data_IF_861599585931
#
_entry.id   IF_861599585931
#
_cell.length_a   1.000
_cell.length_b   1.000
_cell.length_c   1.000
_cell.angle_alpha   90.00
_cell.angle_beta   90.00
_cell.angle_gamma   90.00
#
_symmetry.space_group_name_H-M   'P 1'
#
loop_
_entity.id
_entity.type
_entity.pdbx_description
1 polymer ?
#
# COMPACT_ATOMS: atom_id res chain seq x y z
N UNK A 1 11.31 11.91 11.14
CA UNK A 1 11.93 10.70 9.49
C UNK A 1 10.60 10.50 9.39
N UNK A 2 9.39 9.69 10.35
CA UNK A 2 8.22 9.03 9.58
C UNK A 2 7.72 9.53 8.88
N UNK A 3 7.06 11.08 9.06
CA UNK A 3 6.20 11.42 7.64
C UNK A 3 6.88 10.87 6.44
N UNK A 4 8.03 11.33 6.02
CA UNK A 4 8.88 10.91 4.72
C UNK A 4 9.07 9.15 4.17
N UNK A 5 8.89 8.33 5.57
CA UNK A 5 8.97 6.92 5.21
C UNK A 5 7.30 6.42 4.81
N UNK A 6 6.62 7.20 5.32
CA UNK A 6 5.18 6.96 5.58
C UNK A 6 4.60 7.68 3.76
N UNK A 7 4.91 8.88 3.33
CA UNK A 7 5.05 9.30 2.28
C UNK A 7 5.18 8.59 1.09
N UNK A 8 6.54 8.40 1.75
CA UNK A 8 7.33 7.69 0.18
C UNK A 8 6.78 6.06 0.16
N UNK A 9 6.16 5.29 1.14
CA UNK A 9 5.31 4.20 1.08
C UNK A 9 3.57 4.41 0.54
N UNK A 10 3.08 5.25 1.12
CA UNK A 10 1.98 5.42 0.04
C UNK A 10 1.71 6.10 -1.54
N UNK A 11 3.21 6.76 -1.71
CA UNK A 11 3.41 6.93 -2.93
C UNK A 11 3.81 5.75 -3.64
N UNK A 12 4.12 4.50 -2.70
CA UNK A 12 4.90 3.13 -3.59
C UNK A 12 3.43 2.36 -3.91
N UNK A 13 2.45 2.44 -2.79
CA UNK A 13 1.07 1.21 -2.81
C UNK A 13 0.56 1.93 -3.73
N UNK A 14 0.30 3.53 -4.25
CA UNK A 14 -0.66 3.75 -5.05
C UNK A 14 -0.01 3.41 -6.77
N UNK A 15 1.85 3.83 -6.54
CA UNK A 15 2.07 3.06 -7.59
C UNK A 15 1.57 1.36 -8.30
N UNK A 16 1.52 0.77 -6.51
CA UNK A 16 1.17 -0.43 -6.85
C UNK A 16 -0.09 -0.88 -7.04
N UNK A 17 -1.13 0.30 -7.36
CA UNK A 17 -2.87 0.34 -7.13
C UNK A 17 -3.29 -0.45 -5.86
N UNK A 18 -2.96 -0.35 -4.83
CA UNK A 18 -3.27 -0.68 -3.79
C UNK A 18 -3.44 0.72 -2.77
N UNK A 19 -3.52 2.00 -4.02
CA UNK A 19 -3.97 2.86 -3.12
C UNK A 19 -4.83 3.19 -2.10
N UNK A 20 -4.84 4.47 -0.94
CA UNK A 20 -5.50 5.07 0.13
C UNK A 20 -5.77 3.59 0.67
N UNK A 21 -5.30 2.44 1.12
CA UNK A 21 -5.15 1.90 2.56
C UNK A 21 -4.26 1.72 3.68
N UNK A 22 -3.06 2.91 3.30
CA UNK A 22 -2.55 3.58 4.28
C UNK A 22 -3.15 4.51 4.78
N UNK A 23 -3.03 5.00 6.00
CA UNK A 23 -3.31 6.30 6.81
C UNK A 23 -2.41 6.89 7.76
N UNK A 24 -2.03 7.73 8.45
CA UNK A 24 -1.37 8.62 9.52
C UNK A 24 -1.82 9.57 9.74
N UNK A 25 -2.06 9.22 11.45
CA UNK A 25 -2.71 10.30 12.01
C UNK A 25 -1.52 10.57 13.46
N UNK A 26 -1.66 11.77 13.73
CA UNK A 26 -0.92 11.75 14.98
C UNK A 26 -2.09 12.08 15.75
N UNK A 27 -1.75 10.96 17.10
CA UNK A 27 -3.30 10.98 18.16
C UNK A 27 -2.61 10.95 19.53
N UNK A 28 -2.82 11.75 20.24
CA UNK A 28 -2.21 11.47 21.63
C UNK A 28 -3.10 11.01 22.83
N UNK A 29 -2.52 10.66 23.81
CA UNK A 29 -3.32 10.00 24.74
C UNK A 29 -4.69 10.05 25.29
N UNK A 30 -4.34 11.74 25.27
CA UNK A 30 -5.85 12.35 26.04
C UNK A 30 -6.85 12.77 24.57
N UNK A 31 -6.66 11.91 23.73
CA UNK A 31 -7.70 12.30 22.15
C UNK A 31 -8.24 10.85 22.17
N UNK A 32 -9.05 10.49 22.92
CA UNK A 32 -9.41 9.33 22.58
C UNK A 32 -10.51 9.49 21.88
N UNK A 33 -11.46 10.81 21.78
CA UNK A 33 -12.68 11.15 20.51
C UNK A 33 -11.94 11.06 19.15
N UNK A 34 -10.74 11.55 19.18
CA UNK A 34 -10.13 11.50 17.83
C UNK A 34 -9.76 9.97 17.10
N UNK A 35 -9.60 9.00 18.21
CA UNK A 35 -8.68 8.06 17.96
C UNK A 35 -9.94 7.03 17.33
N UNK A 36 -11.05 7.37 18.19
CA UNK A 36 -12.75 6.58 17.69
C UNK A 36 -12.66 7.25 15.99
N UNK A 37 -12.89 8.43 16.41
CA UNK A 37 -13.05 8.98 14.43
C UNK A 37 -12.31 8.92 13.46
N UNK A 38 -11.10 8.14 13.90
CA UNK A 38 -10.21 8.13 12.97
C UNK A 38 -10.08 6.90 12.31
N UNK A 39 -9.83 6.04 13.02
CA UNK A 39 -10.36 4.20 13.00
C UNK A 39 -11.52 4.37 12.43
N UNK A 40 -12.93 4.24 13.22
CA UNK A 40 -13.96 4.28 12.07
C UNK A 40 -13.83 4.95 10.87
N UNK A 41 -13.39 6.03 10.61
CA UNK A 41 -13.52 6.84 9.18
C UNK A 41 -12.76 5.72 8.14
N UNK A 42 -11.46 5.43 8.76
CA UNK A 42 -10.54 5.00 8.09
C UNK A 42 -10.89 3.40 7.51
N UNK A 43 -11.69 2.88 8.87
CA UNK A 43 -12.56 1.55 8.82
C UNK A 43 -13.46 1.30 7.33
N UNK A 44 -13.71 2.12 7.37
CA UNK A 44 -15.13 2.71 6.30
C UNK A 44 -14.55 2.81 4.91
N UNK A 45 -13.65 3.74 4.89
CA UNK A 45 -12.84 3.77 3.73
C UNK A 45 -12.08 2.58 3.15
N UNK A 46 -11.30 1.61 4.03
CA UNK A 46 -10.87 0.53 3.46
C UNK A 46 -11.95 -0.51 3.06
N UNK A 47 -13.46 -0.92 3.92
CA UNK A 47 -14.62 -1.70 3.36
C UNK A 47 -15.09 -0.95 1.82
N UNK A 48 -15.11 0.59 1.69
CA UNK A 48 -15.36 0.87 0.33
C UNK A 48 -14.31 0.63 -0.59
N UNK A 49 -13.39 0.37 -0.27
CA UNK A 49 -12.16 -0.20 -1.33
C UNK A 49 -12.79 -1.41 -1.75
N UNK A 50 -12.77 -1.94 -0.94
CA UNK A 50 -13.23 -3.66 -0.60
C UNK A 50 -11.85 -4.30 -0.54
N UNK A 51 -11.99 -5.76 -0.43
CA UNK A 51 -10.83 -6.71 -0.21
C UNK A 51 -9.53 -6.67 -0.96
N UNK A 52 -8.47 -6.84 -0.07
CA UNK A 52 -7.31 -6.30 -1.00
C UNK A 52 -6.88 -7.46 -2.18
N UNK A 53 -6.52 -6.49 -3.17
CA UNK A 53 -5.95 -7.61 -4.21
C UNK A 53 -4.89 -8.30 -3.99
N UNK A 54 -4.64 -8.66 -2.74
CA UNK A 54 -2.83 -9.56 -2.22
C UNK A 54 -3.65 -10.78 -1.54
N UNK A 55 -5.00 -10.84 -1.31
CA UNK A 55 -5.79 -11.54 -0.46
C UNK A 55 -5.66 -13.41 -1.02
N UNK A 56 -5.30 -13.35 -2.52
CA UNK A 56 -5.37 -14.54 -2.68
C UNK A 56 -4.01 -15.35 -2.28
N UNK A 57 -3.56 -16.61 -2.37
CA UNK A 57 -2.26 -17.60 -2.25
C UNK A 57 -1.57 -16.41 -3.42
N UNK A 58 -0.74 -15.69 -3.30
CA UNK A 58 0.12 -15.09 -3.64
C UNK A 58 1.26 -16.56 -3.90
N UNK A 59 1.02 -16.77 -5.44
CA UNK A 59 2.26 -17.46 -6.31
C UNK A 59 3.09 -17.10 -6.48
N UNK A 60 4.08 -16.37 -5.30
CA UNK A 60 5.07 -15.84 -5.38
C UNK A 60 6.34 -15.86 -6.37
N UNK A 61 5.90 -17.52 -6.92
CA UNK A 61 6.53 -17.85 -7.57
C UNK A 61 6.22 -16.93 -9.24
N UNK A 62 5.53 -17.12 -9.69
CA UNK A 62 4.32 -16.73 -10.41
C UNK A 62 4.52 -15.22 -10.63
N UNK A 63 4.53 -14.20 -9.88
CA UNK A 63 5.29 -12.88 -10.10
C UNK A 63 6.86 -12.66 -9.71
N UNK A 64 7.76 -13.44 -9.35
CA UNK A 64 9.18 -13.59 -9.67
C UNK A 64 9.24 -13.84 -11.33
N UNK A 65 8.66 -14.68 -11.68
CA UNK A 65 9.02 -15.12 -13.09
C UNK A 65 8.42 -14.09 -14.02
N UNK A 66 7.37 -13.06 -13.78
CA UNK A 66 6.66 -12.05 -14.24
C UNK A 66 8.26 -11.07 -14.03
N UNK A 67 8.19 -10.30 -13.16
CA UNK A 67 9.07 -9.49 -12.99
C UNK A 67 10.68 -9.93 -13.52
N UNK A 68 11.64 -11.32 -13.15
CA UNK A 68 12.30 -11.45 -14.53
C UNK A 68 12.38 -11.46 -15.86
N UNK A 69 10.90 -11.83 -16.70
CA UNK A 69 11.01 -11.35 -17.46
C UNK A 69 11.05 -9.65 -18.48
N UNK A 70 10.38 -9.15 -17.05
CA UNK A 70 10.37 -7.94 -17.14
C UNK A 70 11.93 -7.12 -17.25
N UNK A 71 12.44 -7.85 -16.70
CA UNK A 71 14.24 -7.48 -16.26
C UNK A 71 15.09 -7.67 -17.58
N UNK A 72 14.56 -8.72 -18.11
CA UNK A 72 15.13 -9.40 -18.90
C UNK A 72 15.02 -8.71 -20.38
N UNK A 73 13.46 -8.24 -20.41
CA UNK A 73 13.28 -7.12 -21.34
C UNK A 73 13.18 -5.97 -21.76
N UNK A 74 13.86 -5.06 -19.87
CA UNK A 74 14.81 -4.09 -19.96
C UNK A 74 16.18 -4.46 -20.47
N UNK A 75 16.71 -4.91 -20.37
CA UNK A 75 18.22 -5.57 -20.49
C UNK A 75 18.58 -5.58 -22.16
N UNK A 76 17.31 -5.68 -22.88
CA UNK A 76 17.67 -6.39 -24.63
C UNK A 76 17.29 -4.36 -25.32
N UNK A 77 16.70 -3.27 -24.63
CA UNK A 77 16.28 -2.20 -25.01
C UNK A 77 17.47 -1.39 -25.40
N UNK A 78 18.55 -1.46 -24.46
CA UNK A 78 19.80 -0.95 -23.96
C UNK A 78 21.05 -1.52 -24.80
N UNK A 79 21.05 -2.20 -25.83
CA UNK A 79 22.08 -2.08 -27.00
C UNK A 79 21.94 -1.37 -28.02
#
# INVERSE_FOLDING_TARGET
MTIKRITFVQELLNFMGLGGRLHLDWISSAEAHKFVRVVTGFTEKVRALGPSPLTGKLELNAIARDCEAAQEALSVEGG
#
